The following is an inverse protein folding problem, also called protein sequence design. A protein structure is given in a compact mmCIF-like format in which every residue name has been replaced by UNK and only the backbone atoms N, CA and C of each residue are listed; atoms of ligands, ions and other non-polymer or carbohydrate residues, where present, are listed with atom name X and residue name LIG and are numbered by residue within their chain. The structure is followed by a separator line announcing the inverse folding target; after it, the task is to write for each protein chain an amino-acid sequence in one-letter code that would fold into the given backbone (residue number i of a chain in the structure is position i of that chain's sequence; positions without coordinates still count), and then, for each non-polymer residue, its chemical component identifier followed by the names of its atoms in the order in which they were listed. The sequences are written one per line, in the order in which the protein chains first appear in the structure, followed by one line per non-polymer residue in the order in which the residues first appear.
data_IF_352781914215
#
_entry.id   IF_352781914215
#
_cell.length_a   1.000
_cell.length_b   1.000
_cell.length_c   1.000
_cell.angle_alpha   90.00
_cell.angle_beta   90.00
_cell.angle_gamma   90.00
#
_symmetry.space_group_name_H-M   'P 1'
#
loop_
_entity.id
_entity.type
_entity.pdbx_description
1 polymer ?
#
# COMPACT_ATOMS: atom_id res chain seq x y z
N UNK A 1 0.45 17.95 24.71
CA UNK A 1 -0.06 18.78 24.18
C UNK A 1 0.09 19.84 24.14
N UNK A 2 0.86 20.95 23.24
CA UNK A 2 0.79 22.18 23.04
C UNK A 2 1.11 22.88 21.98
N UNK A 3 0.20 24.03 21.87
CA UNK A 3 -0.65 24.74 20.78
C UNK A 3 0.93 25.75 20.57
N UNK A 4 1.04 25.75 19.22
CA UNK A 4 1.94 27.20 18.79
C UNK A 4 1.44 27.87 17.48
N UNK A 5 2.07 29.06 17.56
CA UNK A 5 1.85 29.60 16.33
C UNK A 5 3.13 30.58 15.94
N UNK A 6 2.89 30.47 14.57
CA UNK A 6 4.14 31.49 13.88
C UNK A 6 3.65 31.80 12.48
N UNK A 7 3.91 32.62 11.74
CA UNK A 7 3.91 33.93 10.68
C UNK A 7 3.92 32.50 9.31
N UNK A 8 4.88 31.33 9.34
CA UNK A 8 5.19 30.18 8.44
C UNK A 8 4.80 29.22 9.75
N UNK A 9 4.86 27.75 8.76
CA UNK A 9 5.20 26.26 8.92
C UNK A 9 6.91 26.09 9.55
N UNK A 10 7.50 26.65 9.08
CA UNK A 10 9.06 26.31 9.06
C UNK A 10 9.18 27.00 10.76
N UNK A 11 8.69 28.14 10.98
CA UNK A 11 9.35 28.96 12.00
C UNK A 11 8.07 28.19 13.31
N UNK A 12 6.88 27.45 13.08
CA UNK A 12 6.26 26.70 13.91
C UNK A 12 7.36 25.55 14.03
N UNK A 13 7.55 24.83 13.15
CA UNK A 13 8.50 23.75 13.31
C UNK A 13 9.62 23.89 14.46
N UNK A 14 10.42 24.93 13.68
CA UNK A 14 11.61 25.95 14.69
C UNK A 14 10.84 25.62 16.57
N UNK A 15 9.63 26.30 16.54
CA UNK A 15 9.27 26.69 17.82
C UNK A 15 9.06 24.99 18.59
N UNK A 16 8.30 24.53 17.82
CA UNK A 16 8.14 23.28 18.55
C UNK A 16 9.22 22.29 18.44
N UNK A 17 10.28 22.08 17.77
CA UNK A 17 11.72 21.71 17.88
C UNK A 17 12.49 22.16 19.48
N UNK A 18 12.53 23.34 19.15
CA UNK A 18 13.21 23.77 20.68
C UNK A 18 12.38 23.72 22.06
N UNK A 19 10.76 23.73 22.42
CA UNK A 19 10.41 23.19 23.22
C UNK A 19 10.30 22.15 23.50
N UNK A 20 9.58 20.88 22.77
CA UNK A 20 9.39 19.94 22.60
C UNK A 20 10.30 18.50 21.95
N UNK A 21 11.36 18.95 21.61
CA UNK A 21 12.51 18.09 21.06
C UNK A 21 11.96 17.49 19.58
N UNK A 22 12.91 16.46 19.29
CA UNK A 22 12.79 16.45 17.91
C UNK A 22 12.17 14.61 17.68
N UNK A 23 11.79 14.52 19.57
CA UNK A 23 10.69 13.68 18.68
C UNK A 23 9.07 14.19 18.68
N UNK A 24 9.05 15.26 18.74
CA UNK A 24 7.59 15.85 18.83
C UNK A 24 6.83 15.56 17.74
N UNK A 25 5.51 14.84 17.80
CA UNK A 25 4.89 14.84 16.51
C UNK A 25 3.58 16.31 16.49
N UNK A 26 3.22 16.50 15.59
CA UNK A 26 2.39 17.48 14.92
C UNK A 26 0.99 16.77 14.96
N UNK A 27 0.09 17.00 15.88
CA UNK A 27 -1.08 16.22 15.82
C UNK A 27 -1.51 16.95 14.56
N UNK A 28 -1.89 18.22 14.35
CA UNK A 28 -3.04 19.41 13.62
C UNK A 28 -2.07 20.78 13.61
N UNK A 29 -2.55 21.18 12.19
CA UNK A 29 -2.04 22.42 11.58
C UNK A 29 -3.18 22.97 11.04
N UNK A 30 -3.16 24.19 11.32
CA UNK A 30 -4.13 25.04 10.65
C UNK A 30 -3.46 26.44 10.34
N UNK A 31 -3.75 26.55 9.06
CA UNK A 31 -3.69 27.89 8.78
C UNK A 31 -4.72 29.21 8.91
N UNK A 32 -4.29 30.33 9.41
CA UNK A 32 -5.54 31.44 9.87
C UNK A 32 -5.37 32.59 9.68
N UNK A 33 -5.85 32.92 8.90
CA UNK A 33 -6.12 34.52 8.63
C UNK A 33 -6.24 35.45 9.37
N UNK A 34 -5.69 36.05 10.22
CA UNK A 34 -5.98 37.71 10.61
C UNK A 34 -6.45 38.51 9.98
N UNK A 35 -7.40 39.40 10.26
CA UNK A 35 -7.66 40.88 9.47
C UNK A 35 -7.12 41.70 10.57
N UNK A 36 -6.57 42.67 10.62
CA UNK A 36 -6.15 43.81 11.01
C UNK A 36 -6.73 44.84 10.44
N UNK A 37 -7.40 46.20 11.63
CA UNK A 37 -7.22 47.24 10.53
C UNK A 37 -8.52 47.29 9.10
N UNK A 38 -9.73 47.07 9.73
CA UNK A 38 -11.20 47.05 9.31
C UNK A 38 -11.05 46.06 7.71
N UNK A 39 -10.00 45.02 8.10
CA UNK A 39 -10.39 44.00 6.58
C UNK A 39 -9.39 44.64 6.03
N UNK A 40 -8.91 45.56 5.97
CA UNK A 40 -7.22 45.74 4.54
C UNK A 40 -6.69 45.08 4.46
N UNK A 41 -5.31 44.78 5.95
CA UNK A 41 -4.59 44.07 5.83
C UNK A 41 -5.12 42.55 6.29
N UNK A 42 -3.95 41.66 5.53
CA UNK A 42 -4.45 40.21 5.89
C UNK A 42 -3.11 40.02 5.93
N UNK A 43 -2.57 39.35 7.38
CA UNK A 43 -1.98 38.50 7.69
C UNK A 43 -1.77 37.00 8.06
N UNK A 44 -1.74 36.03 7.33
CA UNK A 44 -1.43 34.69 7.31
C UNK A 44 -0.94 34.33 8.67
N UNK A 45 -0.93 33.36 9.20
CA UNK A 45 -0.42 32.48 10.11
C UNK A 45 -0.70 31.61 11.01
N UNK A 46 0.44 30.51 10.99
CA UNK A 46 -0.22 28.90 10.59
C UNK A 46 -0.19 28.73 12.81
N UNK A 47 -1.03 28.04 12.78
CA UNK A 47 -1.53 27.42 14.27
C UNK A 47 -1.64 25.62 14.45
N UNK A 48 0.02 25.45 14.70
CA UNK A 48 -0.09 23.77 15.06
C UNK A 48 -0.30 23.44 16.57
N UNK A 49 -0.57 22.41 16.77
CA UNK A 49 -0.50 21.44 17.59
C UNK A 49 0.59 20.54 17.97
N UNK A 50 1.20 20.28 18.74
CA UNK A 50 2.05 19.22 19.01
C UNK A 50 2.13 18.51 20.25
N UNK A 51 2.67 17.26 20.13
CA UNK A 51 3.02 16.37 21.33
C UNK A 51 4.14 15.60 21.43
N UNK A 52 4.56 15.34 22.44
CA UNK A 52 5.82 14.35 22.42
C UNK A 52 4.62 13.09 22.93
N UNK A 53 5.41 11.73 22.01
CA UNK A 53 4.58 10.51 22.74
C UNK A 53 5.45 10.17 23.82
N UNK A 54 4.77 10.01 25.28
CA UNK A 54 5.11 9.46 26.17
C UNK A 54 5.15 7.99 26.32
N UNK A 55 6.36 7.20 26.52
CA UNK A 55 6.38 5.46 26.34
C UNK A 55 4.94 5.07 26.89
N UNK A 56 4.92 4.04 26.20
CA UNK A 56 3.71 3.60 26.48
C UNK A 56 3.18 2.82 27.98
N UNK A 57 2.23 2.78 29.01
CA UNK A 57 2.48 2.34 30.05
C UNK A 57 2.49 0.72 29.74
N UNK A 58 2.88 0.22 30.75
CA UNK A 58 2.95 -1.29 30.87
C UNK A 58 1.37 -1.80 30.88
N UNK A 59 0.86 -2.87 30.65
CA UNK A 59 -0.56 -3.45 30.80
C UNK A 59 -1.22 -3.59 32.18
N UNK A 60 -1.92 -3.23 32.44
CA UNK A 60 -2.58 -3.49 33.54
C UNK A 60 -3.61 -4.50 33.50
N UNK A 61 -3.52 -5.58 34.31
CA UNK A 61 -4.32 -6.40 34.47
C UNK A 61 -5.40 -6.38 34.31
N UNK A 62 -6.71 -6.78 33.45
CA UNK A 62 -7.99 -6.27 33.32
C UNK A 62 -8.62 -7.53 34.38
N UNK A 63 -9.36 -7.22 35.16
CA UNK A 63 -10.31 -7.95 36.21
C UNK A 63 -11.75 -7.88 35.30
N UNK A 64 -12.40 -9.43 35.09
CA UNK A 64 -13.56 -9.60 34.62
C UNK A 64 -14.40 -9.18 35.56
N UNK A 65 -15.44 -8.48 35.11
CA UNK A 65 -17.23 -8.67 35.53
C UNK A 65 -17.78 -8.71 34.60
N UNK A 66 -18.51 -9.75 34.58
CA UNK A 66 -19.91 -10.53 34.20
C UNK A 66 -21.36 -9.51 34.42
N UNK A 67 -21.95 -8.82 33.64
CA UNK A 67 -23.26 -8.75 34.25
C UNK A 67 -23.93 -8.53 32.54
N UNK A 68 -25.51 -9.72 32.96
CA UNK A 68 -26.31 -9.50 31.65
C UNK A 68 -27.29 -8.76 31.88
N UNK A 69 -27.82 -8.29 30.58
CA UNK A 69 -29.12 -8.09 30.75
C UNK A 69 -29.85 -7.58 29.52
N UNK A 70 -30.75 -8.80 29.76
CA UNK A 70 -31.86 -8.55 28.63
C UNK A 70 -32.92 -7.38 28.15
N UNK A 71 -33.11 -7.15 27.35
CA UNK A 71 -34.53 -6.26 27.82
C UNK A 71 -34.77 -5.72 25.86
N UNK A 72 -36.13 -6.90 25.91
CA UNK A 72 -37.15 -6.30 25.16
C UNK A 72 -37.77 -5.99 23.79
N UNK A 73 -38.14 -6.70 23.17
CA UNK A 73 -38.68 -6.69 21.93
C UNK A 73 -39.52 -6.08 22.11
N UNK A 74 -39.94 -4.56 21.06
CA UNK A 74 -40.97 -3.81 20.41
C UNK A 74 -41.46 -4.11 19.23
N UNK A 75 -43.16 -4.44 18.85
CA UNK A 75 -43.14 -4.67 17.78
C UNK A 75 -43.22 -3.47 16.83
N UNK A 76 -43.07 -3.74 15.45
CA UNK A 76 -43.38 -2.72 14.49
C UNK A 76 -44.61 -3.27 13.63
N UNK A 77 -45.02 -1.63 13.42
CA UNK A 77 -46.77 -1.92 12.81
C UNK A 77 -46.05 -1.83 11.04
N UNK A 78 -46.93 -1.98 9.80
CA UNK A 78 -46.76 -2.00 8.41
C UNK A 78 -46.87 -1.23 8.38
N UNK A 79 -45.61 -0.10 7.30
CA UNK A 79 -46.20 0.71 6.56
C UNK A 79 -46.07 0.71 5.00
N UNK A 80 -46.33 0.52 4.53
CA UNK A 80 -46.67 1.57 3.00
C UNK A 80 -45.50 0.60 1.93
N UNK A 81 -46.29 0.05 0.94
CA UNK A 81 -45.88 -0.44 -0.69
C UNK A 81 -45.81 0.20 -0.54
N UNK A 82 -43.99 1.26 -1.90
CA UNK A 82 -43.85 1.66 -2.32
C UNK A 82 -43.27 1.34 -3.35
N UNK A 83 -43.74 1.89 -5.09
CA UNK A 83 -43.23 0.65 -6.33
C UNK A 83 -42.14 0.98 -6.64
N UNK A 84 -41.04 0.04 -6.37
CA UNK A 84 -39.39 0.00 -6.90
C UNK A 84 -39.95 -0.42 -8.24
N UNK A 85 -38.49 0.69 -8.59
CA UNK A 85 -38.61 0.64 -10.12
C UNK A 85 -37.81 -0.81 -10.63
N UNK A 86 -38.13 -0.69 -12.06
CA UNK A 86 -37.74 -1.97 -12.70
C UNK A 86 -36.46 -2.68 -12.90
N UNK A 87 -35.68 -1.90 -12.59
CA UNK A 87 -33.97 -2.32 -12.57
C UNK A 87 -33.25 -3.04 -11.46
N UNK A 88 -34.21 -2.58 -9.95
CA UNK A 88 -33.60 -3.15 -8.94
C UNK A 88 -33.96 -4.66 -8.60
N UNK A 89 -34.88 -5.21 -9.34
CA UNK A 89 -35.19 -6.64 -9.50
C UNK A 89 -34.65 -7.38 -10.28
N UNK A 90 -34.26 -6.72 -11.24
CA UNK A 90 -33.60 -7.61 -12.34
C UNK A 90 -31.82 -7.71 -11.97
N UNK A 91 -31.37 -6.84 -11.33
CA UNK A 91 -30.27 -6.98 -10.68
C UNK A 91 -29.94 -8.13 -9.39
N UNK A 92 -31.28 -8.11 -8.52
CA UNK A 92 -31.71 -9.05 -7.40
C UNK A 92 -31.81 -10.37 -7.97
N UNK A 93 -32.23 -10.57 -9.25
CA UNK A 93 -32.60 -11.87 -10.35
C UNK A 93 -31.38 -12.26 -10.51
N UNK A 94 -30.00 -11.18 -11.15
CA UNK A 94 -28.94 -11.80 -11.88
C UNK A 94 -28.04 -11.77 -10.40
N UNK A 95 -28.13 -11.42 -9.50
CA UNK A 95 -27.55 -12.18 -7.73
C UNK A 95 -27.95 -13.18 -7.38
N UNK A 96 -29.20 -13.47 -7.21
CA UNK A 96 -29.48 -14.59 -6.86
C UNK A 96 -29.37 -15.77 -8.18
N UNK A 97 -29.61 -16.01 -9.75
CA UNK A 97 -28.89 -16.87 -10.72
C UNK A 97 -27.41 -17.27 -10.41
N UNK A 98 -27.06 -15.79 -10.14
CA UNK A 98 -25.17 -16.22 -10.04
C UNK A 98 -24.82 -16.89 -8.41
N UNK A 99 -26.17 -16.91 -7.65
CA UNK A 99 -25.51 -17.34 -6.55
C UNK A 99 -25.86 -18.98 -6.59
N UNK A 100 -27.42 -19.10 -6.91
CA UNK A 100 -27.84 -20.60 -7.42
C UNK A 100 -26.66 -20.80 -8.61
N UNK A 101 -26.16 -20.50 -9.55
CA UNK A 101 -24.75 -21.07 -10.56
C UNK A 101 -23.87 -21.10 -9.58
N UNK A 102 -23.33 -20.55 -8.44
CA UNK A 102 -22.03 -21.13 -7.37
C UNK A 102 -22.44 -22.39 -6.52
N UNK A 103 -23.53 -22.10 -6.17
CA UNK A 103 -23.97 -23.54 -5.54
C UNK A 103 -24.51 -24.80 -6.11
N UNK A 104 -24.59 -24.69 -7.37
CA UNK A 104 -24.84 -25.69 -8.44
C UNK A 104 -23.55 -25.88 -9.13
N UNK A 105 -22.53 -25.48 -8.80
CA UNK A 105 -21.19 -25.75 -9.63
C UNK A 105 -20.68 -26.38 -8.12
N UNK A 106 -20.79 -25.83 -6.93
CA UNK A 106 -19.97 -26.36 -5.80
C UNK A 106 -20.54 -27.99 -5.11
N UNK A 107 -22.37 -28.14 -5.60
CA UNK A 107 -22.65 -29.31 -5.46
C UNK A 107 -22.14 -30.45 -6.25
N UNK A 108 -22.33 -29.99 -7.47
CA UNK A 108 -21.16 -30.67 -8.97
C UNK A 108 -19.68 -31.05 -8.68
N UNK A 109 -19.25 -29.86 -8.02
CA UNK A 109 -17.64 -30.36 -7.81
C UNK A 109 -17.48 -31.12 -6.63
N UNK A 110 -18.17 -31.26 -5.35
CA UNK A 110 -18.20 -32.37 -4.67
C UNK A 110 -18.53 -33.96 -5.04
N UNK A 111 -19.32 -34.26 -5.82
CA UNK A 111 -20.35 -35.01 -6.53
C UNK A 111 -19.25 -35.61 -7.85
N UNK A 112 -18.39 -35.26 -8.58
CA UNK A 112 -17.93 -35.07 -9.36
C UNK A 112 -16.30 -35.54 -9.37
N UNK A 113 -15.61 -35.17 -8.61
CA UNK A 113 -14.11 -36.13 -7.66
C UNK A 113 -13.88 -37.20 -8.48
N UNK A 114 -13.08 -37.05 -9.29
CA UNK A 114 -12.61 -38.30 -10.02
C UNK A 114 -11.72 -39.37 -8.91
N UNK A 115 -12.66 -40.30 -8.22
CA UNK A 115 -11.91 -41.06 -7.14
C UNK A 115 -10.41 -42.02 -7.51
N UNK A 116 -9.80 -41.61 -8.67
CA UNK A 116 -8.59 -41.61 -8.66
C UNK A 116 -7.48 -40.58 -8.97
N UNK A 117 -8.42 -39.31 -8.48
CA UNK A 117 -7.37 -37.90 -8.45
C UNK A 117 -6.75 -38.44 -6.99
N UNK A 118 -4.88 -37.91 -7.40
CA UNK A 118 -4.35 -37.77 -6.32
C UNK A 118 -4.66 -37.04 -5.17
N UNK A 119 -4.18 -37.35 -3.75
CA UNK A 119 -4.51 -36.12 -2.88
C UNK A 119 -3.78 -35.00 -2.81
N UNK A 120 -3.02 -35.15 -3.29
CA UNK A 120 -1.87 -33.45 -3.83
C UNK A 120 -2.87 -32.64 -4.34
N UNK A 121 -3.78 -33.16 -5.20
CA UNK A 121 -4.19 -31.91 -5.96
C UNK A 121 -5.21 -31.97 -5.35
N UNK A 122 -5.89 -32.00 -4.29
CA UNK A 122 -6.80 -31.61 -3.24
C UNK A 122 -6.10 -30.46 -2.22
N UNK A 123 -4.86 -30.79 -1.66
CA UNK A 123 -3.95 -30.22 -0.99
C UNK A 123 -3.80 -28.59 -1.88
N UNK A 124 -2.98 -28.69 -2.85
CA UNK A 124 -2.63 -27.50 -3.67
C UNK A 124 -4.21 -26.58 -4.10
N UNK A 125 -5.48 -27.20 -4.00
CA UNK A 125 -6.76 -26.67 -4.15
C UNK A 125 -7.14 -25.75 -2.98
N UNK A 126 -6.65 -26.69 -1.74
CA UNK A 126 -7.26 -26.16 -0.49
C UNK A 126 -6.12 -24.84 -0.49
N UNK A 127 -5.12 -24.93 -0.27
CA UNK A 127 -3.80 -24.23 -0.11
C UNK A 127 -4.26 -22.76 -1.28
N UNK A 128 -4.58 -23.27 -2.43
CA UNK A 128 -4.57 -22.07 -3.31
C UNK A 128 -6.09 -21.16 -2.97
N UNK A 129 -6.89 -21.95 -2.05
CA UNK A 129 -8.10 -21.41 -1.80
C UNK A 129 -7.79 -20.32 -0.53
N UNK A 130 -7.13 -20.76 0.27
CA UNK A 130 -6.17 -19.80 1.40
C UNK A 130 -5.48 -18.99 1.17
N UNK A 131 -5.55 -18.46 -0.62
CA UNK A 131 -4.69 -17.41 -0.48
C UNK A 131 -5.62 -15.86 -1.67
N UNK A 132 -4.63 -15.23 -1.29
CA UNK A 132 -5.65 -13.75 -1.96
C UNK A 132 -5.74 -13.66 -3.57
N UNK A 133 -5.32 -15.12 -4.25
CA UNK A 133 -5.27 -15.08 -5.93
C UNK A 133 -6.67 -14.76 -6.37
N UNK A 134 -7.70 -15.06 -5.53
CA UNK A 134 -8.98 -15.15 -6.37
C UNK A 134 -9.64 -16.42 -6.79
N UNK A 135 -11.07 -16.27 -6.08
CA UNK A 135 -11.52 -17.49 -6.59
C UNK A 135 -11.63 -18.01 -8.11
N UNK A 136 -11.72 -17.47 -9.04
CA UNK A 136 -11.94 -17.43 -10.66
C UNK A 136 -10.53 -17.87 -10.98
N UNK A 137 -9.61 -17.74 -10.30
CA UNK A 137 -7.90 -17.65 -11.06
C UNK A 137 -7.79 -19.17 -10.14
N UNK A 138 -8.40 -19.56 -9.28
CA UNK A 138 -8.42 -20.96 -8.31
C UNK A 138 -8.87 -22.00 -9.18
N UNK A 139 -9.84 -21.71 -9.77
CA UNK A 139 -11.10 -22.39 -10.62
C UNK A 139 -10.29 -23.03 -12.28
N UNK A 140 -9.51 -21.83 -12.64
CA UNK A 140 -9.04 -21.48 -14.05
C UNK A 140 -7.83 -22.31 -13.99
N UNK A 141 -7.00 -22.45 -12.81
CA UNK A 141 -5.45 -23.35 -12.74
C UNK A 141 -6.12 -24.54 -11.89
N UNK A 142 -6.98 -25.03 -11.50
CA UNK A 142 -7.50 -26.07 -11.06
C UNK A 142 -7.99 -27.09 -12.40
N UNK A 143 -8.77 -26.54 -13.14
CA UNK A 143 -9.20 -27.21 -14.13
C UNK A 143 -8.37 -27.26 -15.34
N UNK A 144 -7.29 -26.77 -15.30
CA UNK A 144 -5.88 -26.79 -16.35
C UNK A 144 -5.21 -27.80 -15.46
N UNK A 145 -4.83 -27.59 -14.19
CA UNK A 145 -4.09 -28.44 -13.92
C UNK A 145 -4.87 -30.66 -13.90
N UNK A 146 -6.01 -30.20 -14.23
CA UNK A 146 -7.06 -31.76 -14.18
C UNK A 146 -6.98 -32.18 -15.23
N UNK A 147 -7.01 -31.18 -16.67
CA UNK A 147 -6.72 -31.53 -18.11
C UNK A 147 -5.09 -32.06 -18.51
N UNK A 148 -4.36 -31.58 -18.00
CA UNK A 148 -3.20 -31.84 -17.66
C UNK A 148 -2.68 -33.54 -17.37
N UNK A 149 -2.92 -33.70 -15.88
CA UNK A 149 -3.28 -34.69 -15.14
C UNK A 149 -4.09 -35.92 -16.11
N UNK A 150 -5.12 -36.02 -16.79
CA UNK A 150 -5.98 -36.54 -17.39
C UNK A 150 -5.01 -36.80 -18.71
N UNK A 151 -4.06 -35.77 -19.38
CA UNK A 151 -2.98 -36.54 -20.39
C UNK A 151 -1.81 -37.29 -19.79
N UNK A 152 -1.44 -37.18 -18.60
CA UNK A 152 -0.52 -37.54 -18.04
C UNK A 152 -0.84 -38.08 -17.04
N UNK A 153 -1.11 -39.27 -16.48
CA UNK A 153 -1.42 -39.79 -15.21
C UNK A 153 -0.05 -40.04 -14.03
N UNK A 154 1.18 -39.77 -14.76
CA UNK A 154 2.11 -39.72 -14.15
C UNK A 154 2.69 -38.49 -13.35
N UNK A 155 2.16 -37.67 -13.74
CA UNK A 155 2.51 -36.51 -12.82
C UNK A 155 2.51 -36.23 -11.29
N UNK A 156 4.14 -36.10 -10.68
CA UNK A 156 3.94 -35.92 -9.38
C UNK A 156 3.40 -34.56 -9.10
N UNK A 157 3.82 -34.49 -7.41
CA UNK A 157 3.35 -33.10 -6.78
C UNK A 157 4.08 -31.84 -7.11
N UNK A 158 5.82 -31.93 -7.36
CA UNK A 158 6.36 -31.27 -8.38
C UNK A 158 6.39 -30.63 -9.52
N UNK A 159 6.04 -32.02 -10.32
CA UNK A 159 5.52 -31.42 -11.43
C UNK A 159 3.88 -31.00 -11.66
N UNK A 160 2.89 -31.07 -11.19
CA UNK A 160 1.86 -30.28 -10.78
C UNK A 160 2.44 -28.82 -10.03
N UNK A 161 3.28 -28.35 -9.16
CA UNK A 161 3.90 -26.96 -8.79
C UNK A 161 4.30 -26.57 -9.73
N UNK A 162 5.37 -26.61 -10.71
CA UNK A 162 5.71 -26.58 -11.79
C UNK A 162 4.56 -25.79 -12.89
N UNK A 163 3.56 -26.62 -13.05
CA UNK A 163 2.51 -26.26 -14.10
C UNK A 163 2.06 -24.85 -13.14
N UNK A 164 1.94 -24.58 -12.06
CA UNK A 164 1.07 -24.12 -10.86
C UNK A 164 1.96 -22.40 -11.52
N UNK A 165 3.16 -22.68 -11.38
CA UNK A 165 4.36 -21.32 -11.36
C UNK A 165 4.04 -21.04 -12.82
N UNK A 166 4.29 -22.05 -14.16
CA UNK A 166 3.96 -21.61 -15.22
C UNK A 166 2.69 -21.19 -15.60
N UNK A 167 1.26 -20.94 -15.23
CA UNK A 167 0.09 -20.81 -15.23
C UNK A 167 0.09 -18.93 -14.32
N UNK A 168 0.17 -18.93 -12.89
CA UNK A 168 0.53 -17.69 -12.40
C UNK A 168 1.34 -16.83 -13.31
N UNK A 169 2.97 -17.09 -14.34
CA UNK A 169 3.42 -16.49 -14.70
C UNK A 169 3.04 -16.75 -15.97
N UNK A 170 2.38 -16.52 -16.65
CA UNK A 170 1.42 -16.56 -18.42
C UNK A 170 0.25 -15.66 -17.59
N UNK A 171 -0.25 -15.80 -16.69
CA UNK A 171 -1.61 -15.23 -16.45
C UNK A 171 -1.02 -13.48 -15.73
N UNK A 172 0.11 -13.40 -15.88
CA UNK A 172 0.71 -12.04 -15.50
C UNK A 172 1.34 -11.55 -16.76
N UNK A 173 1.00 -11.86 -18.21
CA UNK A 173 2.08 -11.23 -19.48
C UNK A 173 1.56 -9.99 -19.60
N UNK A 174 0.18 -9.31 -19.52
CA UNK A 174 0.04 -8.24 -20.27
C UNK A 174 0.28 -7.19 -19.02
N UNK A 175 0.66 -7.65 -17.80
CA UNK A 175 1.11 -7.08 -16.89
C UNK A 175 2.81 -6.38 -16.72
N UNK A 176 2.71 -4.74 -16.88
CA UNK A 176 3.65 -4.28 -17.01
C UNK A 176 5.19 -4.83 -15.61
N UNK A 177 5.76 -4.74 -15.77
CA UNK A 177 7.21 -4.87 -15.17
C UNK A 177 8.27 -4.06 -15.30
N UNK A 178 8.69 -3.15 -15.24
CA UNK A 178 9.64 -2.33 -15.60
C UNK A 178 11.11 -2.47 -15.08
N UNK A 179 11.55 -2.84 -16.17
CA UNK A 179 13.52 -3.20 -15.84
C UNK A 179 13.80 -2.07 -15.25
N UNK A 180 13.70 -0.93 -15.70
CA UNK A 180 14.72 0.38 -15.15
C UNK A 180 14.41 1.42 -14.08
N UNK A 181 14.26 1.13 -13.10
CA UNK A 181 13.45 1.88 -12.37
C UNK A 181 13.86 3.67 -11.86
N UNK A 182 15.17 3.25 -12.41
CA UNK A 182 15.22 5.04 -12.55
C UNK A 182 15.60 5.58 -13.99
N UNK A 183 14.77 5.64 -14.59
CA UNK A 183 14.50 5.76 -16.55
C UNK A 183 14.10 7.42 -16.21
N UNK A 184 13.13 7.84 -15.24
CA UNK A 184 12.20 8.91 -14.99
C UNK A 184 13.09 9.93 -13.94
N UNK A 185 12.93 11.01 -14.15
CA UNK A 185 13.52 12.03 -13.14
C UNK A 185 13.18 12.03 -11.77
N UNK A 186 12.35 11.88 -11.26
CA UNK A 186 11.75 11.99 -10.29
C UNK A 186 10.83 10.37 -9.81
N UNK A 187 11.19 10.32 -8.28
CA UNK A 187 11.05 8.70 -7.69
C UNK A 187 10.26 9.37 -6.92
N UNK A 188 8.78 8.72 -7.05
CA UNK A 188 7.79 9.06 -5.29
C UNK A 188 7.41 7.89 -4.99
N UNK A 189 7.64 8.10 -3.80
CA UNK A 189 6.82 7.09 -3.00
C UNK A 189 5.35 7.37 -1.99
N UNK A 190 4.60 6.72 -2.13
CA UNK A 190 3.13 7.15 -1.90
C UNK A 190 2.62 5.85 -0.90
N UNK A 191 1.82 5.73 0.06
CA UNK A 191 1.53 4.86 0.81
C UNK A 191 1.02 5.46 2.77
N UNK A 192 0.60 4.25 3.36
CA UNK A 192 -0.04 4.68 4.47
C UNK A 192 1.29 4.49 5.67
N UNK A 193 0.92 5.16 6.75
CA UNK A 193 1.94 5.33 7.89
C UNK A 193 2.39 3.73 8.79
N UNK A 194 3.75 3.83 8.45
CA UNK A 194 4.19 2.44 9.14
C UNK A 194 4.72 1.47 7.92
N UNK A 195 4.11 2.02 6.88
CA UNK A 195 4.93 1.04 5.62
C UNK A 195 6.49 0.64 5.44
N UNK A 196 6.86 1.69 5.51
CA UNK A 196 8.41 1.62 5.44
C UNK A 196 8.90 2.57 4.30
N UNK A 197 7.98 3.50 4.14
CA UNK A 197 8.33 4.46 2.84
C UNK A 197 9.82 5.09 2.63
N UNK A 198 10.27 5.88 3.99
CA UNK A 198 11.24 6.31 4.10
C UNK A 198 12.70 5.49 4.33
N UNK A 199 12.36 4.23 4.89
CA UNK A 199 13.55 3.35 4.50
C UNK A 199 13.48 3.02 3.33
N UNK A 200 12.38 2.47 2.45
CA UNK A 200 12.38 1.88 1.16
C UNK A 200 12.92 2.73 0.00
N UNK A 201 12.75 4.04 0.22
CA UNK A 201 13.16 5.47 -0.79
C UNK A 201 14.74 5.68 -0.27
N UNK A 202 15.39 5.34 0.95
CA UNK A 202 16.80 5.38 1.34
C UNK A 202 17.22 3.61 0.58
N UNK A 203 16.60 2.89 0.31
CA UNK A 203 17.38 1.52 0.20
C UNK A 203 17.31 2.06 -1.40
N UNK A 204 16.17 2.53 -2.08
CA UNK A 204 16.26 2.60 -3.45
C UNK A 204 17.35 3.99 -4.07
N UNK A 205 17.43 4.88 -3.30
CA UNK A 205 18.38 6.14 -3.44
C UNK A 205 19.76 5.15 -3.34
N UNK A 206 20.36 4.33 -2.07
CA UNK A 206 21.24 3.57 -2.57
C UNK A 206 21.64 3.16 -3.23
N UNK A 207 20.67 2.28 -3.73
CA UNK A 207 21.08 0.77 -5.11
C UNK A 207 21.45 1.94 -6.22
N UNK A 208 20.67 3.44 -6.43
CA UNK A 208 20.81 4.24 -7.77
C UNK A 208 22.40 4.20 -7.56
N UNK A 209 22.74 4.94 -6.59
CA UNK A 209 24.26 5.94 -6.08
C UNK A 209 25.23 4.42 -6.42
N UNK A 210 25.04 3.56 -5.69
CA UNK A 210 26.03 2.35 -5.64
C UNK A 210 26.15 1.36 -6.89
N UNK A 211 24.75 0.79 -7.12
CA UNK A 211 24.64 -0.14 -8.48
C UNK A 211 24.44 0.71 -9.77
N UNK A 212 24.34 1.80 -9.88
CA UNK A 212 23.98 2.64 -11.07
C UNK A 212 24.94 3.62 -11.61
N UNK A 213 25.52 4.06 -9.98
CA UNK A 213 26.17 5.48 -10.24
C UNK A 213 25.40 6.65 -10.40
N UNK A 214 24.58 6.61 -10.35
CA UNK A 214 23.67 7.66 -10.39
C UNK A 214 24.16 9.00 -9.38
N UNK A 215 23.76 10.18 -9.90
CA UNK A 215 23.85 11.52 -8.75
C UNK A 215 22.59 11.63 -8.31
N UNK A 216 22.29 11.75 -6.95
CA UNK A 216 20.93 11.63 -6.64
C UNK A 216 21.11 12.74 -5.47
N UNK A 217 19.23 12.98 -5.25
CA UNK A 217 18.84 14.16 -4.44
C UNK A 217 17.90 13.79 -3.86
N UNK A 218 17.15 14.06 -2.74
CA UNK A 218 15.98 14.14 -2.17
C UNK A 218 15.03 15.15 -1.91
N UNK A 219 14.02 14.82 -2.12
CA UNK A 219 12.91 15.82 -1.43
C UNK A 219 12.08 15.34 -0.67
N UNK A 220 11.48 15.74 0.69
CA UNK A 220 10.36 15.19 0.91
C UNK A 220 9.24 16.29 1.45
N UNK A 221 8.42 15.90 1.58
CA UNK A 221 6.78 16.26 1.96
C UNK A 221 6.69 15.72 3.43
N UNK A 222 7.16 14.81 4.13
CA UNK A 222 6.68 14.50 5.26
C UNK A 222 7.08 15.65 6.42
N UNK A 223 6.20 16.79 6.48
CA UNK A 223 6.69 18.00 7.46
C UNK A 223 6.07 18.05 8.60
N UNK A 224 5.18 17.36 8.85
CA UNK A 224 4.27 16.54 9.99
C UNK A 224 5.17 15.63 10.93
N UNK A 225 6.61 15.35 11.10
CA UNK A 225 7.10 14.14 11.45
C UNK A 225 8.51 14.75 11.43
N UNK A 226 9.13 15.48 12.64
CA UNK A 226 9.97 15.85 12.69
C UNK A 226 11.29 15.00 12.88
N UNK A 227 10.88 13.84 13.50
CA UNK A 227 12.15 12.77 13.34
C UNK A 227 12.45 12.18 11.57
N UNK A 228 10.95 11.98 11.25
CA UNK A 228 11.32 11.64 9.45
C UNK A 228 12.21 12.80 8.58
N UNK A 229 12.06 14.47 9.02
CA UNK A 229 13.22 14.66 8.35
C UNK A 229 14.28 14.55 8.34
N UNK A 230 14.74 14.76 9.96
CA UNK A 230 16.18 14.41 10.71
C UNK A 230 16.70 12.25 9.97
N UNK A 231 16.04 11.57 10.00
CA UNK A 231 16.12 10.34 9.51
C UNK A 231 16.09 10.16 8.08
N UNK A 232 15.38 11.02 7.32
CA UNK A 232 15.90 11.35 5.98
C UNK A 232 17.50 11.79 5.76
N UNK A 233 17.61 12.89 6.24
CA UNK A 233 19.26 13.68 6.27
C UNK A 233 20.18 12.22 6.70
N UNK A 234 20.05 12.15 7.76
CA UNK A 234 20.88 11.20 7.84
C UNK A 234 21.30 9.97 6.55
N UNK A 235 20.29 9.25 5.85
CA UNK A 235 20.80 8.84 4.54
C UNK A 235 20.90 9.51 3.69
N UNK A 236 20.76 10.87 3.20
CA UNK A 236 21.19 11.93 2.55
C UNK A 236 22.58 11.81 2.84
N UNK A 237 22.92 12.27 3.73
CA UNK A 237 24.73 12.60 4.35
C UNK A 237 25.30 11.46 4.01
N UNK A 238 24.60 10.58 4.48
CA UNK A 238 25.47 9.29 3.69
C UNK A 238 25.72 8.84 2.19
N UNK A 239 24.76 9.32 1.73
CA UNK A 239 25.15 9.35 0.23
C UNK A 239 25.62 10.18 -0.58
N UNK A 240 25.86 11.33 0.62
CA UNK A 240 26.21 12.43 -0.04
C UNK A 240 25.49 13.22 -0.74
N UNK A 241 24.22 12.88 -0.82
CA UNK A 241 23.45 13.77 -1.44
C UNK A 241 22.26 14.90 -0.77
N UNK A 242 21.90 16.26 -1.41
CA UNK A 242 21.04 17.18 -1.06
C UNK A 242 19.60 16.60 -0.57
N UNK A 243 19.08 17.39 0.31
CA UNK A 243 17.84 17.68 0.76
C UNK A 243 17.34 18.71 0.76
N UNK A 244 16.00 18.37 0.24
CA UNK A 244 14.96 19.35 0.30
C UNK A 244 14.04 19.35 0.65
N UNK A 245 13.31 20.21 1.96
CA UNK A 245 11.76 20.25 2.51
C UNK A 245 11.13 21.07 2.10
N UNK A 246 10.33 20.51 1.13
CA UNK A 246 8.93 21.13 0.94
C UNK A 246 7.76 21.00 1.82
N UNK A 247 7.11 22.43 2.22
CA UNK A 247 6.02 22.60 3.30
C UNK A 247 4.95 23.14 1.60
N UNK A 248 5.16 23.32 0.51
CA UNK A 248 4.10 23.86 -0.42
C UNK A 248 4.53 23.71 -1.85
N UNK A 249 3.64 23.75 -2.88
CA UNK A 249 3.92 23.89 -4.19
C UNK A 249 4.67 24.46 -4.36
N UNK A 250 4.86 25.76 -3.76
CA UNK A 250 6.04 26.59 -4.47
C UNK A 250 7.35 25.97 -3.86
N UNK A 251 7.57 25.80 -2.97
CA UNK A 251 8.71 24.70 -2.30
C UNK A 251 9.03 24.06 -3.22
N UNK A 252 7.99 23.06 -3.82
CA UNK A 252 8.68 21.83 -4.10
C UNK A 252 9.00 22.13 -6.03
N UNK A 253 8.27 23.76 -6.44
CA UNK A 253 8.92 24.20 -7.74
C UNK A 253 10.49 24.73 -7.69
N UNK A 254 10.79 25.29 -6.48
CA UNK A 254 11.79 25.70 -6.39
C UNK A 254 13.00 24.76 -5.83
N UNK A 255 12.72 23.48 -5.32
CA UNK A 255 13.65 22.07 -4.95
C UNK A 255 13.51 21.66 -6.36
N UNK A 256 12.41 21.70 -7.52
CA UNK A 256 12.81 20.80 -8.70
C UNK A 256 14.01 21.69 -9.32
N UNK A 257 14.06 22.87 -9.15
CA UNK A 257 15.30 23.62 -10.24
C UNK A 257 16.48 23.15 -9.23
N UNK A 258 16.59 23.49 -8.22
CA UNK A 258 17.84 23.44 -7.19
C UNK A 258 18.12 21.55 -7.96
N UNK A 259 17.50 20.60 -8.12
CA UNK A 259 18.00 19.39 -8.49
C UNK A 259 17.57 19.29 -9.86
N UNK A 260 18.23 20.06 -10.47
CA UNK A 260 17.69 19.86 -11.77
C UNK A 260 18.95 19.23 -12.28
N UNK A 261 20.44 19.35 -11.92
CA UNK A 261 21.31 18.92 -12.60
C UNK A 261 21.82 17.28 -11.94
N UNK A 262 20.80 16.87 -10.83
CA UNK A 262 21.16 15.56 -10.99
C UNK A 262 20.43 14.96 -11.64
N UNK A 263 20.67 13.44 -11.82
CA UNK A 263 20.19 12.37 -12.47
C UNK A 263 18.53 11.55 -11.89
N UNK A 264 19.07 11.46 -10.66
CA UNK A 264 17.36 10.94 -10.06
C UNK A 264 16.84 11.61 -8.59
N UNK A 265 15.80 12.01 -8.63
CA UNK A 265 15.47 12.63 -7.46
C UNK A 265 14.68 12.26 -6.43
N UNK A 266 14.89 11.56 -5.69
CA UNK A 266 14.08 10.79 -4.68
C UNK A 266 12.83 11.72 -3.35
N UNK A 267 11.73 11.07 -4.14
CA UNK A 267 10.45 11.99 -2.68
C UNK A 267 9.80 11.09 -2.28
N UNK A 268 10.16 11.14 -0.20
CA UNK A 268 9.59 10.81 0.14
C UNK A 268 8.03 11.58 0.70
N UNK A 269 7.01 10.84 1.16
CA UNK A 269 5.52 11.47 1.40
C UNK A 269 5.07 11.48 2.25
N UNK A 270 4.52 11.79 3.32
CA UNK A 270 3.41 12.14 4.85
C UNK A 270 3.15 10.45 4.28
N UNK A 271 3.26 10.00 5.82
CA UNK A 271 2.30 8.53 6.13
C UNK A 271 1.29 8.96 6.39
N UNK A 272 -0.15 8.83 6.34
CA UNK A 272 -1.38 9.65 6.53
C UNK A 272 -1.89 8.27 7.12
N UNK A 273 -3.11 8.39 7.49
CA UNK A 273 -4.51 7.84 7.92
C UNK A 273 -4.82 7.46 6.38
N UNK A 274 -4.83 7.03 5.83
CA UNK A 274 -5.87 6.21 3.82
C UNK A 274 -7.31 6.16 4.66
N UNK A 275 -7.65 6.33 5.28
CA UNK A 275 -9.54 6.18 5.22
C UNK A 275 -10.07 7.72 5.34
N UNK A 276 -8.92 8.57 5.39
CA UNK A 276 -9.04 10.43 5.05
C UNK A 276 -8.81 10.20 3.94
N UNK A 277 -9.27 10.34 2.69
CA UNK A 277 -9.35 11.01 1.37
C UNK A 277 -8.84 12.30 0.90
N UNK A 278 -9.03 13.17 1.90
CA UNK A 278 -8.67 14.67 1.89
C UNK A 278 -6.93 14.62 1.47
N UNK A 279 -6.10 13.43 2.49
CA UNK A 279 -5.01 13.76 2.27
C UNK A 279 -4.50 13.23 0.82
N UNK A 280 -4.94 12.96 -0.09
CA UNK A 280 -4.40 12.43 -1.36
C UNK A 280 -4.54 13.53 -2.11
N UNK A 281 -5.32 14.24 -2.18
CA UNK A 281 -5.80 15.57 -2.66
C UNK A 281 -4.46 16.85 -2.28
N UNK A 282 -4.62 16.44 -1.07
CA UNK A 282 -3.09 17.72 -0.28
C UNK A 282 -2.02 17.26 -1.13
N UNK A 283 -1.80 15.80 -1.46
CA UNK A 283 -0.62 15.23 -1.55
C UNK A 283 -0.44 15.93 -3.25
N UNK A 284 -1.53 15.66 -3.66
CA UNK A 284 -1.89 16.34 -5.87
C UNK A 284 -1.63 17.92 -5.69
N UNK A 285 -1.83 18.57 -4.94
CA UNK A 285 -1.59 20.14 -4.27
C UNK A 285 -0.53 20.32 -4.24
N UNK A 286 0.19 19.48 -3.75
CA UNK A 286 1.58 20.18 -3.64
C UNK A 286 2.60 19.26 -4.84
N UNK A 287 2.57 17.86 -4.89
CA UNK A 287 3.26 17.18 -6.10
C UNK A 287 2.54 17.26 -6.98
N UNK A 288 2.91 17.59 -8.38
CA UNK A 288 2.80 17.68 -9.40
C UNK A 288 3.37 16.06 -10.20
N UNK A 289 2.55 14.99 -10.44
CA UNK A 289 2.58 14.19 -10.82
C UNK A 289 2.29 13.84 -12.42
N UNK A 290 3.74 14.83 -12.83
CA UNK A 290 3.84 14.22 -14.54
C UNK A 290 4.72 13.37 -14.72
N UNK A 291 4.50 13.39 -15.65
CA UNK A 291 4.87 12.46 -17.21
C UNK A 291 6.37 12.02 -16.77
N UNK A 292 7.26 12.73 -15.92
CA UNK A 292 8.28 12.71 -15.35
C UNK A 292 8.84 11.48 -14.01
N UNK A 293 8.01 11.84 -13.63
CA UNK A 293 7.86 10.98 -12.14
C UNK A 293 7.24 9.61 -12.55
N UNK A 294 7.98 8.69 -11.45
CA UNK A 294 7.87 7.28 -11.25
C UNK A 294 6.70 7.22 -9.75
N UNK A 295 5.34 7.21 -9.73
CA UNK A 295 5.21 6.80 -8.36
C UNK A 295 4.90 5.33 -8.10
N UNK A 296 5.57 5.01 -6.98
CA UNK A 296 5.66 3.62 -6.05
C UNK A 296 4.54 3.50 -5.13
N UNK A 297 3.70 2.49 -5.31
CA UNK A 297 2.90 2.73 -3.71
C UNK A 297 3.05 1.60 -2.77
N UNK A 298 3.75 1.72 -1.68
CA UNK A 298 4.38 0.84 -0.66
C UNK A 298 3.73 0.45 -0.02
N UNK A 299 3.57 -0.85 0.45
CA UNK A 299 2.67 -1.97 0.93
C UNK A 299 2.82 -2.75 1.88
N UNK A 300 2.82 -2.70 3.22
CA UNK A 300 3.49 -3.48 4.36
C UNK A 300 2.64 -5.32 3.58
N UNK A 301 3.41 -6.23 3.44
CA UNK A 301 3.10 -7.52 2.87
C UNK A 301 1.88 -8.11 4.86
N UNK A 302 2.12 -7.35 5.59
CA UNK A 302 1.85 -7.72 7.16
C UNK A 302 0.17 -7.29 6.81
N UNK A 303 0.05 -6.40 6.04
CA UNK A 303 -1.62 -5.67 5.98
C UNK A 303 -2.26 -7.01 5.68
N UNK A 304 -3.74 -6.64 5.94
CA UNK A 304 -4.93 -7.96 5.40
C UNK A 304 -5.07 -7.51 4.05
N UNK A 305 -5.28 -8.20 3.02
CA UNK A 305 -5.56 -7.73 1.14
C UNK A 305 -6.53 -7.03 1.32
N UNK A 306 -7.64 -6.83 1.88
CA UNK A 306 -8.80 -6.24 1.94
C UNK A 306 -8.21 -4.62 1.98
N UNK A 307 -7.38 -4.30 3.03
CA UNK A 307 -7.02 -3.00 2.98
C UNK A 307 -5.68 -2.43 2.58
N UNK A 308 -5.14 -3.64 1.83
CA UNK A 308 -4.27 -3.35 0.55
C UNK A 308 -5.02 -2.68 -0.52
N UNK A 309 -5.90 -3.28 -0.73
CA UNK A 309 -6.85 -2.71 -1.69
C UNK A 309 -7.45 -1.32 -1.58
N UNK A 310 -7.96 -1.09 -0.40
CA UNK A 310 -8.84 0.28 -0.07
C UNK A 310 -7.88 1.38 -0.48
N UNK A 311 -6.75 0.77 0.43
CA UNK A 311 -5.29 1.42 -0.22
C UNK A 311 -5.08 2.07 -0.84
N UNK A 312 -4.65 0.92 -2.04
CA UNK A 312 -4.59 1.11 -3.66
C UNK A 312 -5.88 2.07 -3.91
N UNK A 313 -7.12 1.64 -3.92
CA UNK A 313 -7.91 2.52 -4.83
C UNK A 313 -8.21 4.32 -4.26
N UNK A 314 -7.77 4.59 -2.80
CA UNK A 314 -7.67 5.82 -2.67
C UNK A 314 -6.16 6.65 -3.34
N UNK A 315 -5.48 5.51 -3.38
CA UNK A 315 -4.03 6.29 -3.96
C UNK A 315 -4.02 6.01 -5.83
N UNK A 316 -5.33 6.12 -6.30
CA UNK A 316 -4.70 5.74 -7.30
C UNK A 316 -5.09 6.52 -8.04
N UNK A 317 -5.73 7.79 -7.95
CA UNK A 317 -5.20 9.20 -8.56
C UNK A 317 -4.40 9.48 -8.56
N UNK A 318 -3.20 9.53 -7.67
CA UNK A 318 -2.04 10.09 -8.35
C UNK A 318 -1.19 9.72 -9.05
N UNK A 319 -1.51 8.33 -9.71
CA UNK A 319 -0.77 7.32 -10.83
C UNK A 319 0.09 6.82 -10.75
N UNK A 320 -0.67 5.70 -9.48
CA UNK A 320 0.38 4.73 -9.74
C UNK A 320 0.94 3.82 -10.60
N UNK A 321 2.52 3.48 -11.00
CA UNK A 321 3.21 3.27 -12.11
C UNK A 321 3.16 1.41 -11.29
N UNK A 322 4.50 1.54 -10.29
CA UNK A 322 4.17 0.19 -9.57
C UNK A 322 3.98 -0.21 -8.56
N UNK A 323 3.82 -0.94 -7.67
CA UNK A 323 3.65 -1.54 -6.21
C UNK A 323 5.19 -1.66 -5.82
N UNK A 324 5.44 -1.42 -4.76
CA UNK A 324 6.50 -1.56 -3.72
C UNK A 324 6.03 -2.48 -2.68
N UNK A 325 6.23 -3.70 -2.51
CA UNK A 325 5.97 -4.12 -1.42
C UNK A 325 6.66 -4.55 -0.26
N UNK A 326 6.39 -4.12 1.38
CA UNK A 326 8.18 -4.33 2.78
C UNK A 326 7.82 -5.09 3.60
N UNK A 327 8.01 -5.43 4.43
CA UNK A 327 8.55 -6.32 5.35
C UNK A 327 8.14 -7.67 4.99
N UNK A 328 8.43 -8.44 3.92
CA UNK A 328 8.64 -9.87 3.52
C UNK A 328 9.25 -10.85 4.68
N UNK A 329 9.81 -9.95 5.32
CA UNK A 329 10.75 -11.00 6.63
C UNK A 329 9.82 -11.16 7.78
N UNK A 330 8.64 -10.15 7.77
CA UNK A 330 8.04 -10.08 8.73
C UNK A 330 6.49 -11.28 8.83
N UNK A 331 6.43 -12.14 7.59
CA UNK A 331 5.16 -12.73 6.87
C UNK A 331 5.76 -13.93 5.84
N UNK A 332 5.00 -14.85 6.29
CA UNK A 332 5.31 -15.91 5.41
C UNK A 332 4.59 -16.01 4.13
N UNK A 333 3.33 -15.18 3.94
CA UNK A 333 2.25 -14.62 2.74
C UNK A 333 2.93 -13.99 1.80
N UNK A 334 2.69 -14.32 0.33
CA UNK A 334 3.63 -13.51 -0.62
C UNK A 334 1.92 -13.31 -1.61
N UNK A 335 1.09 -14.18 -2.05
CA UNK A 335 -0.43 -14.29 -2.44
C UNK A 335 -0.99 -12.49 -2.77
N UNK A 336 -0.90 -11.51 -1.54
CA UNK A 336 -1.72 -10.78 -2.37
C UNK A 336 -1.09 -9.80 -3.08
N UNK A 337 0.69 -9.87 -3.34
CA UNK A 337 1.47 -9.65 -4.10
C UNK A 337 0.90 -9.80 -5.59
N UNK A 338 0.59 -11.51 -5.62
CA UNK A 338 -0.26 -11.62 -7.13
C UNK A 338 -1.46 -11.05 -7.11
N UNK A 339 -2.17 -11.04 -5.94
CA UNK A 339 -3.89 -10.71 -6.28
C UNK A 339 -3.99 -9.18 -6.54
N UNK A 340 -2.71 -8.52 -5.69
CA UNK A 340 -2.85 -6.96 -6.04
C UNK A 340 -2.56 -6.70 -7.65
N UNK A 341 -1.55 -7.57 -8.05
CA UNK A 341 -0.80 -7.18 -9.39
C UNK A 341 -1.58 -7.11 -10.72
N UNK A 342 -2.61 -8.21 -10.35
CA UNK A 342 -3.59 -8.53 -11.38
C UNK A 342 -4.77 -8.00 -11.06
N UNK A 343 -5.56 -7.58 -9.56
CA UNK A 343 -6.51 -6.73 -9.80
C UNK A 343 -6.51 -5.46 -10.78
N UNK A 344 -5.02 -4.41 -10.45
CA UNK A 344 -5.05 -3.25 -10.73
C UNK A 344 -4.24 -3.05 -11.99
N UNK A 345 -3.34 -4.73 -12.65
CA UNK A 345 -2.61 -4.07 -13.93
C UNK A 345 -1.15 -3.66 -13.67
N UNK A 346 -1.06 -3.50 -12.46
CA UNK A 346 0.42 -3.25 -11.98
C UNK A 346 1.28 -4.10 -11.48
N UNK A 347 3.14 -4.09 -11.80
CA UNK A 347 3.42 -4.79 -11.92
C UNK A 347 4.28 -4.67 -10.11
N UNK A 348 5.11 -5.41 -9.47
CA UNK A 348 5.61 -5.37 -8.75
C UNK A 348 7.30 -5.19 -8.69
N UNK A 349 7.49 -3.66 -8.67
CA UNK A 349 8.97 -3.31 -8.47
C UNK A 349 9.88 -3.69 -7.66
N UNK A 350 9.83 -3.71 -6.36
CA UNK A 350 10.30 -4.42 -5.51
C UNK A 350 10.23 -4.63 -4.33
N UNK A 351 10.61 -5.77 -4.00
CA UNK A 351 9.86 -6.18 -2.26
C UNK A 351 11.08 -5.74 -1.55
N UNK A 352 10.91 -5.71 -0.44
CA UNK A 352 12.03 -5.49 1.26
C UNK A 352 11.97 -6.36 1.77
N UNK A 353 12.85 -7.45 2.40
CA UNK A 353 13.26 -8.49 3.10
C UNK A 353 14.14 -7.89 4.27
N UNK A 354 13.64 -6.93 5.48
CA UNK A 354 14.77 -6.47 6.31
C UNK A 354 14.85 -5.11 6.18
N UNK A 355 15.76 -5.17 7.11
CA UNK A 355 16.24 -3.80 7.34
C UNK A 355 17.43 -3.06 6.87
N UNK A 356 18.18 -3.44 6.69
CA UNK A 356 19.72 -3.28 5.88
C UNK A 356 19.48 -2.28 4.53
N UNK A 357 20.44 -1.18 4.26
CA UNK A 357 20.35 -0.86 3.32
C UNK A 357 21.40 -0.59 2.50
N UNK A 358 21.56 -1.03 1.16
CA UNK A 358 20.29 -0.94 0.59
C UNK A 358 20.50 -2.96 0.18
N UNK A 359 21.01 -3.37 0.57
CA UNK A 359 20.79 -5.16 0.73
C UNK A 359 19.60 -5.66 0.94
N UNK A 360 18.76 -5.52 1.15
CA UNK A 360 17.14 -5.98 1.36
C UNK A 360 16.20 -5.30 0.34
N UNK A 361 16.87 -4.91 -0.43
CA UNK A 361 15.91 -4.15 -2.06
C UNK A 361 16.41 -5.52 -2.29
N UNK A 362 15.12 -5.82 -2.85
CA UNK A 362 14.86 -7.00 -4.28
C UNK A 362 14.21 -6.66 -5.24
N UNK A 363 15.12 -6.21 -6.34
CA UNK A 363 14.23 -5.98 -7.88
C UNK A 363 13.55 -7.32 -7.82
N UNK A 364 12.25 -7.09 -8.20
CA UNK A 364 11.11 -8.05 -8.46
C UNK A 364 10.24 -7.90 -9.96
N UNK A 365 10.44 -9.54 -10.33
CA UNK A 365 10.28 -9.90 -12.08
C UNK A 365 8.95 -10.42 -11.86
N UNK A 366 8.28 -10.67 -12.76
CA UNK A 366 7.17 -11.50 -13.33
C UNK A 366 7.79 -12.91 -12.48
N UNK A 367 9.13 -13.90 -12.96
CA UNK A 367 9.06 -14.92 -12.93
C UNK A 367 9.37 -15.13 -11.03
N UNK A 368 9.94 -13.97 -10.09
CA UNK A 368 9.98 -14.21 -9.02
C UNK A 368 8.49 -13.98 -8.00
N UNK A 369 7.68 -12.72 -8.72
CA UNK A 369 6.28 -12.79 -8.42
C UNK A 369 5.71 -14.85 -8.84
N UNK A 370 5.73 -15.28 -9.75
CA UNK A 370 5.16 -16.50 -9.88
C UNK A 370 6.16 -17.80 -8.78
N UNK A 371 7.11 -17.90 -8.97
CA UNK A 371 7.86 -18.18 -8.03
C UNK A 371 7.70 -18.54 -6.49
N UNK A 372 7.25 -16.77 -6.43
CA UNK A 372 6.93 -16.90 -4.83
C UNK A 372 5.87 -17.40 -4.41
N UNK A 373 4.68 -17.53 -5.43
CA UNK A 373 3.26 -17.68 -4.90
C UNK A 373 3.62 -19.27 -4.46
N UNK A 374 4.56 -19.82 -5.75
CA UNK A 374 4.39 -21.66 -5.50
C UNK A 374 5.08 -22.21 -4.21
N UNK A 375 6.04 -21.09 -4.01
CA UNK A 375 6.79 -21.39 -2.65
C UNK A 375 6.05 -21.30 -1.29
N UNK A 376 4.74 -20.75 -1.55
CA UNK A 376 3.96 -20.33 -0.50
C UNK A 376 2.94 -21.67 -0.40
N UNK A 377 3.12 -22.44 -1.23
CA UNK A 377 2.34 -23.81 -1.73
C UNK A 377 2.67 -24.89 -0.98
N UNK A 378 4.35 -24.95 -1.02
CA UNK A 378 4.90 -25.81 -0.26
C UNK A 378 4.95 -25.45 1.26
N UNK A 379 4.77 -24.43 1.84
CA UNK A 379 4.82 -24.28 2.82
C UNK A 379 3.66 -25.25 3.59
#
# INVERSE_FOLDING_TARGET
MKKYKAENMQEAMQLVRLELGDQAVILNSKAVKKYKFFGLISKKSVEVIAAVDEEPPQPLKTKKNNESTIATMKQIDPVGVQKTSPNLEQDRLLESILDMKKMMKSITKKNNLDPSLPDFFHEIEEKLSKTDVGEAFVEDIMESLYHDWQKNKTLDEMALLNLVEQKVFLSLEEIPFEENPYKKKFVCVVGPTGVGKTTTLAKLAANATLKHGKKIGFITTDTYRIAAIEQLKIYANILEAPVEVCYSAEDFKVAKTNLAHLDVVFIDTAGRNFLNGEFVNELRDVLDFQSEMTTYLVLALTSKFEDMKKITDQFWSVGIHQFVFTKKDETTSSSAMYGLSKLYKKGTAFVTDGQNVPEDLIPFTRELLAKSLTEELQK
#
